data_IF_038226153982
#
_entry.id   IF_038226153982
#
_cell.length_a   1.000
_cell.length_b   1.000
_cell.length_c   1.000
_cell.angle_alpha   90.00
_cell.angle_beta   90.00
_cell.angle_gamma   90.00
#
_symmetry.space_group_name_H-M   'P 1'
#
loop_
_entity.id
_entity.type
_entity.pdbx_description
1 polymer ?
#
# COMPACT_ATOMS: atom_id res chain seq x y z
N UNK A 1 -48.14 -53.82 -16.91
CA UNK A 1 -47.11 -53.91 -18.22
C UNK A 1 -45.84 -53.97 -18.04
N UNK A 2 -45.26 -54.82 -17.84
CA UNK A 2 -43.92 -54.64 -17.04
C UNK A 2 -42.81 -53.91 -17.77
N UNK A 3 -41.68 -53.51 -17.65
CA UNK A 3 -40.70 -52.95 -17.86
C UNK A 3 -39.49 -53.48 -17.61
N UNK A 4 -38.22 -53.82 -18.28
CA UNK A 4 -37.68 -54.73 -17.77
C UNK A 4 -36.04 -53.90 -17.59
N UNK A 5 -35.66 -54.47 -16.32
CA UNK A 5 -34.33 -53.78 -15.93
C UNK A 5 -33.45 -54.42 -16.83
N UNK A 6 -32.29 -53.19 -17.67
CA UNK A 6 -30.95 -54.12 -18.11
C UNK A 6 -29.97 -54.01 -17.27
N UNK A 7 -28.89 -54.71 -16.66
CA UNK A 7 -27.79 -54.16 -15.98
C UNK A 7 -26.75 -54.56 -17.31
N UNK A 8 -26.04 -53.25 -17.12
CA UNK A 8 -24.77 -53.38 -17.68
C UNK A 8 -23.43 -53.25 -16.64
N UNK A 9 -22.84 -54.23 -16.24
CA UNK A 9 -21.31 -54.52 -16.04
C UNK A 9 -20.30 -53.79 -16.59
N UNK A 10 -19.70 -52.64 -15.97
CA UNK A 10 -19.06 -51.92 -17.07
C UNK A 10 -17.17 -52.07 -16.22
N UNK A 11 -16.88 -52.93 -17.09
CA UNK A 11 -15.23 -53.33 -16.21
C UNK A 11 -14.19 -51.97 -15.40
N UNK A 12 -13.95 -52.11 -14.33
CA UNK A 12 -13.00 -51.52 -13.46
C UNK A 12 -11.64 -51.79 -14.21
N UNK A 13 -10.95 -50.48 -15.45
CA UNK A 13 -9.57 -50.47 -15.69
C UNK A 13 -8.73 -49.73 -14.92
N UNK A 14 -8.21 -50.09 -14.02
CA UNK A 14 -6.98 -49.44 -13.43
C UNK A 14 -5.75 -49.43 -13.96
N UNK A 15 -5.61 -48.03 -14.25
CA UNK A 15 -4.15 -47.26 -14.88
C UNK A 15 -3.62 -46.64 -13.34
N UNK A 16 -2.83 -47.52 -13.05
CA UNK A 16 -1.55 -47.16 -12.29
C UNK A 16 -0.87 -45.62 -13.04
N UNK A 17 -0.77 -44.62 -12.64
CA UNK A 17 0.14 -43.60 -13.00
C UNK A 17 1.30 -43.62 -11.78
N UNK A 18 2.43 -44.08 -12.54
CA UNK A 18 3.78 -43.77 -12.46
C UNK A 18 4.05 -42.36 -11.82
N UNK A 19 3.95 -41.90 -10.61
CA UNK A 19 4.32 -40.33 -10.31
C UNK A 19 5.88 -39.91 -10.60
N UNK A 20 6.52 -40.11 -11.64
CA UNK A 20 7.97 -39.33 -11.49
C UNK A 20 7.98 -38.50 -10.78
N UNK A 21 8.91 -38.45 -9.64
CA UNK A 21 8.74 -38.07 -8.56
C UNK A 21 10.10 -36.67 -9.82
N UNK A 22 10.22 -35.46 -9.78
CA UNK A 22 10.89 -34.56 -10.41
C UNK A 22 11.15 -33.71 -9.35
N UNK A 23 12.51 -34.15 -8.46
CA UNK A 23 13.32 -33.79 -7.72
C UNK A 23 13.17 -32.37 -7.70
N UNK A 24 12.70 -31.57 -7.14
CA UNK A 24 12.24 -29.69 -6.90
C UNK A 24 13.73 -29.67 -6.36
N UNK A 25 14.54 -29.06 -6.56
CA UNK A 25 15.75 -28.67 -6.63
C UNK A 25 15.50 -27.54 -5.27
N UNK A 26 16.40 -27.86 -4.17
CA UNK A 26 16.25 -27.01 -2.69
C UNK A 26 16.11 -25.40 -3.43
N UNK A 27 15.40 -24.74 -3.17
CA UNK A 27 14.98 -23.39 -3.24
C UNK A 27 16.33 -22.50 -2.28
N UNK A 28 17.28 -22.04 -2.57
CA UNK A 28 18.26 -21.39 -1.40
C UNK A 28 17.64 -20.36 -1.48
N UNK A 29 16.68 -20.59 -0.11
CA UNK A 29 16.65 -19.59 0.65
C UNK A 29 17.89 -18.21 0.67
N UNK A 30 18.12 -17.88 0.22
CA UNK A 30 18.37 -16.46 0.32
C UNK A 30 17.83 -15.68 0.88
N UNK A 31 17.84 -15.56 2.23
CA UNK A 31 17.19 -14.66 3.69
C UNK A 31 16.98 -13.48 2.74
N UNK A 32 16.13 -12.78 2.09
CA UNK A 32 16.12 -11.54 1.62
C UNK A 32 16.11 -10.44 2.61
N UNK A 33 17.36 -10.16 3.16
CA UNK A 33 17.79 -9.52 4.29
C UNK A 33 16.19 -8.08 3.85
N UNK A 34 15.56 -7.91 5.11
CA UNK A 34 14.65 -6.83 5.18
C UNK A 34 15.25 -5.60 4.55
N UNK A 35 15.33 -4.55 3.40
CA UNK A 35 16.02 -3.74 3.27
C UNK A 35 15.70 -2.66 4.45
N UNK A 36 17.15 -2.79 5.02
CA UNK A 36 17.03 -2.20 6.02
C UNK A 36 16.41 -0.63 5.88
N UNK A 37 15.57 0.01 6.57
CA UNK A 37 14.78 1.35 6.29
C UNK A 37 15.72 2.32 5.80
N UNK A 38 16.01 2.53 4.52
CA UNK A 38 16.94 3.59 3.72
C UNK A 38 16.89 4.85 4.36
N UNK A 39 18.08 5.36 4.80
CA UNK A 39 18.19 6.83 5.44
C UNK A 39 18.89 7.32 3.81
N UNK A 40 18.44 8.60 4.60
CA UNK A 40 18.48 9.65 3.35
C UNK A 40 19.96 10.24 3.39
N UNK A 41 20.75 9.90 2.75
CA UNK A 41 22.30 10.71 2.67
C UNK A 41 22.84 11.37 1.50
N UNK A 42 23.40 12.40 1.84
CA UNK A 42 23.83 13.66 1.14
C UNK A 42 25.12 13.46 1.06
N UNK A 43 25.91 13.07 -0.63
CA UNK A 43 27.05 12.68 -0.83
C UNK A 43 27.66 13.63 -1.48
N UNK A 44 29.23 13.64 -1.55
CA UNK A 44 29.08 14.44 -2.90
C UNK A 44 29.69 13.76 -4.47
N UNK A 45 29.12 14.26 -5.52
CA UNK A 45 29.27 13.39 -6.68
C UNK A 45 30.36 13.51 -7.40
N UNK A 46 30.93 12.87 -8.18
CA UNK A 46 32.29 13.17 -8.56
C UNK A 46 32.61 13.63 -9.08
N UNK A 47 31.91 15.03 -9.77
CA UNK A 47 32.15 16.19 -10.38
C UNK A 47 31.92 17.37 -9.32
N UNK A 48 32.34 17.23 -7.93
CA UNK A 48 32.10 17.69 -6.80
C UNK A 48 30.40 18.16 -6.88
N UNK A 49 29.65 18.26 -7.31
CA UNK A 49 28.56 18.61 -7.26
C UNK A 49 27.14 17.52 -5.91
N UNK A 50 26.59 18.29 -5.75
CA UNK A 50 25.48 17.50 -4.56
C UNK A 50 24.76 16.13 -5.01
N UNK A 51 24.76 14.70 -4.32
CA UNK A 51 24.19 13.73 -4.67
C UNK A 51 23.27 13.10 -3.79
N UNK A 52 22.02 12.85 -3.67
CA UNK A 52 21.18 12.28 -2.87
C UNK A 52 20.93 10.80 -3.03
N UNK A 53 21.02 10.10 -2.00
CA UNK A 53 21.42 8.60 -2.26
C UNK A 53 20.74 7.66 -0.80
N UNK A 54 20.17 6.73 -1.37
CA UNK A 54 19.22 5.74 0.01
C UNK A 54 20.26 4.98 0.73
N UNK A 55 21.64 4.57 0.54
CA UNK A 55 22.75 4.07 1.21
C UNK A 55 23.94 4.90 1.39
N UNK A 56 24.41 4.50 2.72
CA UNK A 56 25.60 5.47 2.72
C UNK A 56 27.10 4.71 1.92
N UNK A 57 28.45 5.74 1.89
CA UNK A 57 29.31 6.21 1.41
C UNK A 57 30.08 6.72 2.28
N UNK A 58 31.28 6.64 2.45
CA UNK A 58 32.30 7.37 3.11
C UNK A 58 32.22 8.72 3.14
N UNK A 59 32.17 9.41 1.46
CA UNK A 59 31.64 10.93 1.81
C UNK A 59 30.59 11.31 1.67
N UNK A 60 29.25 10.82 2.37
CA UNK A 60 27.80 10.92 2.72
C UNK A 60 27.87 11.28 4.11
N UNK A 61 26.99 12.83 3.96
CA UNK A 61 26.48 12.64 5.82
C UNK A 61 24.73 12.25 5.94
N UNK A 62 24.69 11.70 6.88
CA UNK A 62 23.03 11.24 6.99
C UNK A 62 21.91 12.52 7.22
N UNK A 63 21.36 12.85 6.50
CA UNK A 63 20.55 13.98 6.88
C UNK A 63 19.16 13.16 7.77
N UNK A 64 18.40 12.01 6.82
CA UNK A 64 17.62 11.55 7.49
C UNK A 64 17.92 10.06 7.92
N UNK A 65 17.78 10.12 9.13
CA UNK A 65 17.38 8.66 9.68
C UNK A 65 16.16 7.84 9.75
N UNK A 66 15.99 6.60 9.15
CA UNK A 66 14.85 6.19 8.68
C UNK A 66 14.10 6.07 10.25
N UNK A 67 13.19 6.42 9.91
CA UNK A 67 12.09 6.20 10.91
C UNK A 67 11.69 4.87 10.98
N UNK A 68 11.86 4.24 12.71
CA UNK A 68 11.99 2.82 13.03
C UNK A 68 10.59 2.27 12.68
N UNK A 69 9.43 4.01 13.04
CA UNK A 69 7.94 3.57 13.44
C UNK A 69 7.49 3.70 11.90
N UNK A 70 8.41 3.35 10.68
CA UNK A 70 7.59 3.67 9.23
C UNK A 70 7.29 2.18 9.02
N UNK A 71 6.16 1.84 8.01
CA UNK A 71 5.47 0.40 8.13
C UNK A 71 5.66 0.00 7.06
N UNK A 72 5.97 -1.21 7.20
CA UNK A 72 6.50 -2.09 6.02
C UNK A 72 6.52 -1.86 4.73
N UNK A 73 7.42 -1.39 3.83
CA UNK A 73 7.61 -0.69 2.89
C UNK A 73 7.69 -1.89 1.62
N UNK A 74 7.42 -3.14 2.13
CA UNK A 74 6.73 -4.55 0.64
C UNK A 74 5.19 -3.97 1.06
N UNK A 75 4.58 -3.48 2.21
CA UNK A 75 3.20 -3.33 1.90
C UNK A 75 2.51 -1.90 1.86
N UNK A 76 3.69 -0.79 2.23
CA UNK A 76 3.43 0.51 2.58
C UNK A 76 4.05 0.97 1.34
N UNK A 77 3.39 1.51 0.39
CA UNK A 77 4.08 2.88 -0.48
C UNK A 77 4.55 3.89 -0.27
N UNK A 78 5.56 4.87 0.02
CA UNK A 78 5.55 6.01 0.25
C UNK A 78 5.07 6.90 -0.95
N UNK A 79 4.39 7.88 -0.82
CA UNK A 79 3.71 8.28 -2.02
C UNK A 79 4.28 10.33 -1.66
N UNK A 80 5.00 10.85 -2.29
CA UNK A 80 5.28 12.34 -1.89
C UNK A 80 4.01 13.24 -2.62
N UNK A 81 3.61 13.58 -2.08
CA UNK A 81 2.84 15.03 -2.74
C UNK A 81 3.44 16.09 -3.09
N UNK A 82 2.75 16.48 -3.86
CA UNK A 82 3.66 18.21 -4.40
C UNK A 82 4.02 18.83 -2.95
N UNK A 83 3.27 19.08 -2.01
CA UNK A 83 3.34 19.75 -0.95
C UNK A 83 4.51 19.26 -0.48
N UNK A 84 5.54 18.20 -0.62
CA UNK A 84 6.42 17.19 0.12
C UNK A 84 5.98 16.53 1.04
N UNK A 85 4.73 16.40 1.97
CA UNK A 85 4.13 15.44 2.51
C UNK A 85 4.34 13.96 1.98
N UNK A 86 4.59 13.05 2.92
CA UNK A 86 4.56 11.49 2.35
C UNK A 86 3.46 10.80 2.73
N UNK A 87 2.51 10.22 2.10
CA UNK A 87 1.66 9.84 2.29
C UNK A 87 2.24 8.13 1.67
N UNK A 88 1.46 7.05 2.91
CA UNK A 88 1.65 5.49 2.24
C UNK A 88 0.28 4.95 1.97
N UNK A 89 0.50 4.50 0.61
CA UNK A 89 -0.17 3.33 0.24
C UNK A 89 -0.29 2.38 0.54
N UNK A 90 -1.19 1.99 0.88
CA UNK A 90 -0.94 0.07 1.58
C UNK A 90 -1.94 -0.92 0.26
N UNK A 91 -0.75 -1.30 -0.59
CA UNK A 91 -0.88 -2.22 -1.22
C UNK A 91 -1.95 -3.33 -1.83
N UNK A 92 -2.08 -3.88 -0.28
CA UNK A 92 -3.09 -5.05 -0.07
C UNK A 92 -4.20 -4.36 0.53
N UNK A 93 -4.97 -3.34 0.24
CA UNK A 93 -5.94 -2.43 0.49
C UNK A 93 -6.42 -2.43 -1.29
N UNK A 94 -5.79 -2.42 -2.34
CA UNK A 94 -6.54 -1.98 -3.86
C UNK A 94 -7.22 -2.98 -4.06
N UNK A 95 -8.23 -2.45 -4.06
CA UNK A 95 -9.50 -3.22 -4.78
C UNK A 95 -10.32 -2.75 -6.22
N UNK A 96 -10.15 -3.46 -7.63
CA UNK A 96 -11.09 -2.83 -8.51
C UNK A 96 -12.65 -3.74 -8.43
N UNK A 97 -13.38 -2.66 -8.77
CA UNK A 97 -14.54 -3.34 -9.52
C UNK A 97 -15.21 -2.57 -10.61
N UNK A 98 -14.94 -2.82 -12.02
CA UNK A 98 -15.46 -2.20 -13.01
C UNK A 98 -14.44 -0.75 -13.01
N UNK A 99 -14.99 0.24 -13.17
CA UNK A 99 -14.26 1.62 -13.64
C UNK A 99 -13.89 2.00 -12.18
N UNK A 100 -13.81 1.47 -10.61
CA UNK A 100 -13.77 1.77 -9.69
C UNK A 100 -12.83 1.35 -9.23
N UNK A 101 -11.87 1.90 -8.46
CA UNK A 101 -10.27 1.49 -7.25
C UNK A 101 -10.86 1.90 -5.75
N UNK A 102 -10.62 1.04 -4.97
CA UNK A 102 -10.73 1.31 -3.64
C UNK A 102 -9.53 1.15 -3.04
N UNK A 103 -9.03 2.21 -2.47
CA UNK A 103 -7.70 2.31 -1.93
C UNK A 103 -7.50 3.08 0.06
N UNK A 104 -6.42 2.35 0.29
CA UNK A 104 -6.05 2.64 1.96
C UNK A 104 -5.07 3.50 1.79
N UNK A 105 -4.89 4.78 2.39
CA UNK A 105 -3.75 5.76 2.29
C UNK A 105 -3.58 6.04 3.83
N UNK A 106 -2.60 6.11 4.59
CA UNK A 106 -2.00 6.67 5.53
C UNK A 106 -1.29 8.22 5.67
N UNK A 107 -2.04 8.87 6.18
CA UNK A 107 -0.82 10.40 5.84
C UNK A 107 -0.49 10.85 7.71
N UNK A 108 0.68 11.10 7.99
CA UNK A 108 1.38 11.67 9.18
C UNK A 108 1.09 13.03 9.25
N UNK A 109 0.29 13.04 9.98
CA UNK A 109 0.04 14.73 10.54
C UNK A 109 1.52 15.05 11.01
N UNK A 110 2.15 16.95 10.83
CA UNK A 110 2.88 17.71 11.27
C UNK A 110 3.05 17.13 13.33
N UNK A 111 3.89 17.15 13.77
CA UNK A 111 3.92 17.32 15.30
C UNK A 111 3.23 18.62 15.61
N UNK A 112 1.93 18.18 16.83
CA UNK A 112 1.46 19.73 17.58
C UNK A 112 0.77 20.62 16.74
N UNK A 113 0.37 20.36 15.22
CA UNK A 113 -0.16 21.16 14.53
C UNK A 113 -2.18 21.02 14.73
N UNK A 114 -2.40 20.01 14.92
CA UNK A 114 -3.58 19.64 14.47
C UNK A 114 -4.46 18.70 16.19
N UNK A 115 -5.06 19.59 16.66
CA UNK A 115 -5.61 18.81 17.91
C UNK A 115 -7.20 18.78 17.30
N UNK A 116 -8.36 17.86 18.24
CA UNK A 116 -9.55 17.26 18.67
C UNK A 116 -9.88 18.55 18.96
N UNK A 117 -10.94 18.36 18.73
CA UNK A 117 -12.11 19.27 19.67
C UNK A 117 -12.00 19.14 21.64
N UNK A 118 -11.55 18.20 21.46
CA UNK A 118 -10.97 17.47 23.22
C UNK A 118 -9.81 17.80 23.83
N UNK A 119 -9.18 18.36 23.02
CA UNK A 119 -7.51 18.59 23.14
C UNK A 119 -6.75 17.62 22.58
N UNK A 120 -6.76 16.00 22.34
CA UNK A 120 -6.26 15.23 21.66
C UNK A 120 -5.02 15.52 20.41
N UNK A 121 -4.10 15.02 20.78
CA UNK A 121 -3.23 15.79 19.31
C UNK A 121 -2.82 14.48 18.65
N UNK A 122 -3.73 14.73 17.25
CA UNK A 122 -3.82 13.99 16.11
C UNK A 122 -2.19 14.04 15.09
N UNK A 123 -1.38 12.56 15.06
CA UNK A 123 -0.57 12.26 14.66
C UNK A 123 -0.79 11.68 12.95
N UNK A 124 -1.59 11.01 13.08
CA UNK A 124 -2.31 10.64 11.64
C UNK A 124 -3.48 10.27 11.23
N UNK A 125 -3.89 10.34 9.94
CA UNK A 125 -4.82 9.45 9.66
C UNK A 125 -4.86 8.31 8.57
N UNK A 126 -5.78 7.47 8.55
CA UNK A 126 -5.89 6.54 7.65
C UNK A 126 -7.18 7.15 6.70
N UNK A 127 -7.25 7.14 5.50
CA UNK A 127 -8.14 7.80 4.56
C UNK A 127 -8.50 6.58 3.78
N UNK A 128 -10.19 5.99 3.60
CA UNK A 128 -10.34 5.21 2.36
C UNK A 128 -10.66 5.56 1.75
N UNK A 129 -10.85 5.61 0.12
CA UNK A 129 -10.68 6.03 -1.18
C UNK A 129 -11.32 5.59 -1.96
N UNK A 130 -12.12 6.24 -2.90
CA UNK A 130 -12.28 4.90 -4.06
C UNK A 130 -11.73 6.21 -5.21
N UNK A 131 -11.32 6.10 -6.50
CA UNK A 131 -11.18 6.43 -7.19
C UNK A 131 -12.15 6.21 -8.75
N UNK A 132 -12.62 6.88 -9.47
CA UNK A 132 -13.92 6.33 -10.49
C UNK A 132 -12.41 6.42 -12.19
N UNK A 133 -12.42 5.64 -12.68
CA UNK A 133 -10.98 5.54 -13.95
C UNK A 133 -11.36 6.45 -14.81
N UNK A 134 -13.06 6.16 -15.04
CA UNK A 134 -13.53 6.35 -16.27
C UNK A 134 -13.74 8.10 -16.06
N UNK A 135 -13.76 8.76 -14.46
CA UNK A 135 -14.08 10.01 -14.86
C UNK A 135 -13.13 11.16 -14.10
N UNK A 136 -11.92 10.19 -13.68
CA UNK A 136 -10.73 10.92 -13.43
C UNK A 136 -11.24 11.57 -11.93
N UNK A 137 -12.51 11.09 -10.97
CA UNK A 137 -12.80 11.62 -10.26
C UNK A 137 -12.72 10.70 -8.67
N UNK A 138 -12.38 11.03 -7.61
CA UNK A 138 -12.14 10.44 -6.57
C UNK A 138 -12.91 11.01 -5.02
N UNK A 139 -12.98 9.85 -3.97
CA UNK A 139 -14.14 10.54 -2.90
C UNK A 139 -13.74 10.23 -2.24
N UNK A 140 -13.21 10.24 -0.81
CA UNK A 140 -12.77 9.99 0.70
C UNK A 140 -14.10 9.13 1.18
N UNK A 141 -14.12 7.80 1.61
CA UNK A 141 -15.54 6.92 1.97
C UNK A 141 -15.29 6.99 3.71
N UNK A 142 -14.06 7.49 3.98
CA UNK A 142 -13.92 7.10 5.37
C UNK A 142 -12.58 7.64 5.95
N UNK A 143 -12.54 8.36 6.81
CA UNK A 143 -11.34 8.92 7.45
C UNK A 143 -10.85 8.56 8.99
N UNK A 144 -10.43 7.81 9.32
CA UNK A 144 -9.87 7.34 10.70
C UNK A 144 -8.58 8.52 11.34
N UNK A 145 -8.65 9.07 12.28
CA UNK A 145 -7.79 10.09 12.74
C UNK A 145 -6.98 9.14 14.55
N UNK A 146 -5.74 9.00 14.62
CA UNK A 146 -5.30 8.34 15.43
C UNK A 146 -3.97 9.13 16.22
N UNK A 147 -3.55 8.95 17.47
CA UNK A 147 -3.04 9.89 18.09
C UNK A 147 -1.75 9.22 18.02
N UNK A 148 -1.05 8.72 17.53
CA UNK A 148 0.25 8.10 16.79
C UNK A 148 0.44 8.09 15.52
N UNK A 149 1.77 8.65 15.07
CA UNK A 149 1.98 7.75 14.14
C UNK A 149 1.74 6.61 12.85
N UNK A 150 1.63 6.42 11.86
CA UNK A 150 1.30 5.18 10.64
C UNK A 150 -0.09 5.09 10.86
N UNK A 151 -1.01 5.99 11.37
CA UNK A 151 -2.23 4.86 11.97
C UNK A 151 -2.49 3.93 12.80
N UNK A 152 -1.53 4.15 13.72
CA UNK A 152 -1.35 3.66 14.91
C UNK A 152 -1.67 4.10 16.22
N UNK A 153 -1.86 3.27 17.58
CA UNK A 153 -2.38 4.21 18.95
C UNK A 153 -4.10 4.11 18.56
N UNK A 154 -4.41 5.13 19.26
CA UNK A 154 -5.70 5.12 19.53
C UNK A 154 -6.49 5.67 18.60
N UNK A 155 -7.67 5.32 17.83
CA UNK A 155 -8.52 6.28 16.66
C UNK A 155 -9.07 6.95 17.38
N UNK A 156 -8.75 8.19 17.46
CA UNK A 156 -9.28 9.36 18.36
C UNK A 156 -10.96 9.72 18.04
N UNK A 157 -10.92 9.73 16.48
CA UNK A 157 -12.43 9.96 15.04
C UNK A 157 -11.99 9.15 14.28
N UNK A 158 -13.61 8.62 13.86
CA UNK A 158 -14.17 8.34 12.47
C UNK A 158 -14.84 9.22 11.40
N UNK A 159 -14.66 9.66 10.55
CA UNK A 159 -15.60 10.60 9.75
C UNK A 159 -16.13 9.19 8.46
N UNK A 160 -17.04 9.17 8.21
CA UNK A 160 -17.59 8.51 7.01
C UNK A 160 -19.04 8.60 6.10
N UNK A 161 -19.18 8.31 5.22
CA UNK A 161 -20.02 8.88 3.86
C UNK A 161 -20.15 10.22 3.11
N UNK A 162 -20.61 10.75 3.20
CA UNK A 162 -21.22 12.39 2.96
C UNK A 162 -20.10 13.46 3.44
N UNK A 163 -20.15 13.11 4.50
CA UNK A 163 -18.98 13.80 5.76
C UNK A 163 -17.53 14.11 5.29
N UNK A 164 -17.15 12.79 5.25
CA UNK A 164 -15.63 12.36 4.58
C UNK A 164 -15.19 13.02 3.36
N UNK A 165 -15.81 13.10 2.50
CA UNK A 165 -15.47 14.05 1.45
C UNK A 165 -16.75 14.05 -0.08
N UNK A 166 -16.86 15.07 -0.53
CA UNK A 166 -18.03 14.95 -1.97
C UNK A 166 -16.64 14.24 -3.13
N UNK A 167 -17.01 14.07 -4.00
CA UNK A 167 -16.61 13.54 -4.87
C UNK A 167 -15.56 14.80 -5.96
N UNK A 168 -14.41 14.64 -6.41
CA UNK A 168 -13.66 15.81 -6.24
C UNK A 168 -13.03 14.99 -7.77
N UNK A 169 -12.12 16.13 -8.20
CA UNK A 169 -11.14 15.25 -9.77
C UNK A 169 -10.01 15.18 -9.10
N UNK A 170 -9.42 14.24 -9.60
CA UNK A 170 -8.32 14.23 -9.15
C UNK A 170 -6.75 15.00 -10.55
N UNK A 171 -6.96 16.05 -9.65
CA UNK A 171 -6.25 17.30 -10.65
C UNK A 171 -4.67 16.67 -10.53
N UNK A 172 -4.15 16.72 -11.70
CA UNK A 172 -2.64 16.52 -11.90
C UNK A 172 -1.87 17.49 -10.96
N UNK A 173 -0.34 16.63 -10.53
CA UNK A 173 0.24 17.48 -9.64
C UNK A 173 -0.45 17.21 -8.12
N UNK A 174 -1.49 16.27 -8.23
CA UNK A 174 -1.80 16.31 -7.03
C UNK A 174 -1.90 14.62 -6.26
N UNK A 175 -1.32 14.46 -5.13
CA UNK A 175 -1.50 12.92 -4.55
C UNK A 175 -2.15 12.28 -5.48
N UNK A 176 -3.82 12.79 -5.43
CA UNK A 176 -5.03 12.16 -6.23
C UNK A 176 -4.37 11.63 -7.47
N UNK A 177 -3.91 12.81 -8.44
CA UNK A 177 -3.56 12.60 -9.70
C UNK A 177 -2.65 11.45 -9.97
N UNK A 178 -1.62 11.53 -9.19
CA UNK A 178 -0.65 10.20 -9.31
C UNK A 178 -1.19 9.25 -8.87
N UNK A 179 -2.09 9.32 -7.92
CA UNK A 179 -2.85 7.88 -7.86
C UNK A 179 -3.88 7.24 -8.93
N UNK A 180 -4.34 8.01 -9.43
CA UNK A 180 -5.38 7.70 -10.82
C UNK A 180 -4.08 7.19 -11.69
N UNK A 181 -3.26 7.90 -11.93
CA UNK A 181 -2.07 7.43 -13.28
C UNK A 181 -1.33 6.12 -12.93
N UNK A 182 -1.29 5.80 -11.53
CA UNK A 182 -0.96 4.71 -10.60
C UNK A 182 -1.75 3.33 -10.88
N UNK A 183 -3.21 3.80 -10.69
CA UNK A 183 -4.41 2.81 -10.45
C UNK A 183 -5.07 2.42 -11.30
N UNK A 184 -5.29 3.22 -12.45
CA UNK A 184 -5.89 3.14 -13.41
C UNK A 184 -5.44 2.86 -14.61
N UNK A 185 -4.00 2.74 -15.03
CA UNK A 185 -3.47 1.96 -16.14
C UNK A 185 -2.95 0.22 -15.90
#
# INVERSE_FOLDING_TARGET
MLARATLLVGACFSLVAHAESTGAAPFNSNAVRPAAAAGLYQCKGPSGGTVFRASPREDCVLLASPDPGAPDPRRWVPLMGGNGVVSYLDQESIRRRGTEVGVALVHNAPPGVIKTASGDTIRSSLKRMVFNCATSMYAVIEQTLYNKRYARGESLYTIRGPQAGMPMPAASGTLAGDLVTRLCH
#
